data_IF_313203233928
#
_entry.id   IF_313203233928
#
_cell.length_a   1.000
_cell.length_b   1.000
_cell.length_c   1.000
_cell.angle_alpha   90.00
_cell.angle_beta   90.00
_cell.angle_gamma   90.00
#
_symmetry.space_group_name_H-M   'P 1'
#
loop_
_entity.id
_entity.type
_entity.pdbx_description
1 polymer ?
#
# COMPACT_ATOMS: atom_id res chain seq x y z
N UNK A 1 -22.70 -5.91 -3.86
CA UNK A 1 -21.49 -5.49 -4.73
C UNK A 1 -19.89 -5.32 -3.44
N UNK A 2 -19.33 -6.51 -3.73
CA UNK A 2 -18.10 -6.43 -2.46
C UNK A 2 -17.59 -5.25 -2.67
N UNK A 3 -17.30 -4.59 -1.09
CA UNK A 3 -16.38 -2.90 -1.09
C UNK A 3 -15.31 -3.52 -0.87
N UNK A 4 -13.72 -2.97 -1.11
CA UNK A 4 -12.44 -3.03 -0.67
C UNK A 4 -11.96 -1.65 0.01
N UNK A 5 -11.53 -1.87 0.87
CA UNK A 5 -10.73 -1.01 1.73
C UNK A 5 -9.00 -1.19 1.48
N UNK A 6 -8.30 0.50 1.24
CA UNK A 6 -7.07 0.22 1.26
C UNK A 6 -6.60 0.86 2.40
N UNK A 7 -5.76 0.65 3.19
CA UNK A 7 -4.72 0.63 4.33
C UNK A 7 -3.16 0.72 4.04
N UNK A 8 -2.82 2.51 4.34
CA UNK A 8 -1.49 2.94 4.12
C UNK A 8 -0.79 2.92 5.34
N UNK A 9 0.20 2.35 6.10
CA UNK A 9 0.94 2.13 6.75
C UNK A 9 2.38 3.24 6.52
N UNK A 10 2.49 4.75 7.24
CA UNK A 10 4.30 4.97 6.50
C UNK A 10 4.93 4.84 7.93
N UNK A 11 5.35 4.16 7.97
CA UNK A 11 7.00 4.05 9.26
C UNK A 11 7.98 4.85 8.73
N UNK A 12 8.92 4.56 9.41
CA UNK A 12 10.53 5.30 9.45
C UNK A 12 11.16 4.49 8.47
N UNK A 13 10.62 2.84 8.49
CA UNK A 13 11.84 2.00 8.53
C UNK A 13 11.08 1.48 6.88
N UNK A 14 9.91 0.99 6.86
CA UNK A 14 8.94 0.51 6.35
C UNK A 14 7.80 1.31 5.83
N UNK A 15 7.57 1.23 4.87
CA UNK A 15 5.88 1.43 4.00
C UNK A 15 5.06 0.18 3.73
N UNK A 16 4.14 0.04 3.96
CA UNK A 16 2.91 -1.26 4.01
C UNK A 16 1.59 -0.33 3.29
N UNK A 17 1.43 -1.40 2.23
CA UNK A 17 -0.44 -0.90 1.69
C UNK A 17 -1.07 -2.50 1.69
N UNK A 18 -1.76 -2.43 2.13
CA UNK A 18 -2.90 -3.34 2.33
C UNK A 18 -4.29 -3.31 1.83
N UNK A 19 -4.67 -4.56 1.39
CA UNK A 19 -6.24 -4.11 0.60
C UNK A 19 -7.00 -5.11 1.34
N UNK A 20 -7.98 -4.77 2.04
CA UNK A 20 -8.84 -5.68 2.93
C UNK A 20 -10.69 -5.73 1.91
N UNK A 21 -11.14 -6.76 2.84
CA UNK A 21 -12.59 -6.60 2.20
C UNK A 21 -13.68 -6.47 3.45
N UNK A 22 -14.82 -5.29 3.36
CA UNK A 22 -15.93 -5.40 4.42
C UNK A 22 -15.67 -6.00 5.57
N UNK A 23 -15.37 -7.12 5.63
CA UNK A 23 -15.29 -8.20 7.10
C UNK A 23 -14.54 -7.45 7.55
N UNK A 24 -13.64 -6.64 7.19
CA UNK A 24 -11.92 -6.68 7.55
C UNK A 24 -11.11 -8.02 7.77
N UNK A 25 -11.13 -8.67 6.38
CA UNK A 25 -10.06 -9.38 6.11
C UNK A 25 -9.19 -8.59 5.24
N UNK A 26 -7.98 -9.04 5.98
CA UNK A 26 -7.16 -8.55 4.48
C UNK A 26 -6.68 -9.87 3.78
N UNK A 27 -6.85 -9.28 2.33
CA UNK A 27 -6.78 -10.05 1.31
C UNK A 27 -5.59 -9.70 0.65
N UNK A 28 -4.49 -9.06 -0.17
CA UNK A 28 -2.95 -8.89 -0.04
C UNK A 28 -2.54 -7.60 0.58
N UNK A 29 -1.39 -7.81 0.98
CA UNK A 29 0.01 -6.89 1.57
C UNK A 29 0.97 -6.70 0.87
N UNK A 30 1.61 -5.53 0.64
CA UNK A 30 2.96 -5.42 0.21
C UNK A 30 3.72 -4.90 1.47
N UNK A 31 5.16 -4.69 1.25
CA UNK A 31 5.98 -3.98 2.43
C UNK A 31 7.13 -3.81 2.05
N UNK A 32 7.55 -2.34 1.56
CA UNK A 32 8.80 -1.82 1.40
C UNK A 32 9.59 -1.40 2.11
N UNK A 33 11.03 -0.66 2.04
CA UNK A 33 11.71 0.03 2.89
C UNK A 33 11.12 1.47 2.17
N UNK A 34 11.17 2.08 3.48
CA UNK A 34 10.56 3.87 3.28
C UNK A 34 11.24 4.49 2.31
N UNK A 35 10.90 4.92 1.37
CA UNK A 35 11.82 6.06 0.43
C UNK A 35 12.14 7.31 1.51
N UNK A 36 13.76 7.38 2.06
CA UNK A 36 14.35 8.07 2.19
C UNK A 36 14.94 8.82 1.78
N UNK A 37 15.06 9.51 0.53
CA UNK A 37 15.46 10.01 -0.25
C UNK A 37 14.84 11.50 -0.01
N UNK A 38 15.84 12.96 -0.40
CA UNK A 38 15.63 14.32 0.09
C UNK A 38 14.47 14.68 -0.86
N UNK A 39 13.92 13.69 -1.54
CA UNK A 39 13.18 14.04 -2.85
C UNK A 39 11.54 14.04 -1.72
N UNK A 40 10.80 15.32 -1.94
CA UNK A 40 9.57 15.71 -1.37
C UNK A 40 8.43 14.71 -1.75
N UNK A 41 8.51 14.52 -3.34
CA UNK A 41 7.41 13.46 -3.61
C UNK A 41 7.74 12.25 -3.65
N UNK A 42 8.79 11.64 -3.15
CA UNK A 42 9.17 10.13 -3.01
C UNK A 42 7.90 9.13 -2.49
N UNK A 43 8.09 9.56 -1.25
CA UNK A 43 6.91 8.76 -0.70
C UNK A 43 5.59 8.59 -1.51
N UNK A 44 5.29 10.04 -2.11
CA UNK A 44 3.74 9.78 -2.45
C UNK A 44 3.77 8.58 -3.45
N UNK A 45 4.78 8.86 -4.52
CA UNK A 45 5.20 7.99 -5.49
C UNK A 45 5.22 6.52 -5.19
N UNK A 46 5.83 6.26 -3.90
CA UNK A 46 6.12 4.75 -3.49
C UNK A 46 4.83 4.42 -2.88
N UNK A 47 3.88 4.94 -2.60
CA UNK A 47 2.49 4.98 -1.98
C UNK A 47 1.56 4.53 -3.64
N UNK A 48 2.11 5.26 -4.37
CA UNK A 48 1.25 4.91 -5.76
C UNK A 48 1.83 3.88 -6.80
N UNK A 49 2.42 3.98 -6.33
CA UNK A 49 3.33 2.40 -6.86
C UNK A 49 3.27 1.25 -6.76
N UNK A 50 3.08 1.07 -4.83
CA UNK A 50 2.91 -0.78 -4.47
C UNK A 50 1.32 -0.59 -4.11
N UNK A 51 0.13 0.40 -4.45
CA UNK A 51 -1.33 0.35 -4.56
C UNK A 51 -1.42 -0.20 -5.94
N UNK A 52 -0.56 -0.20 -6.95
CA UNK A 52 -1.34 -0.16 -8.38
C UNK A 52 -0.56 -1.74 -8.71
N UNK A 53 0.73 -1.70 -7.72
CA UNK A 53 1.37 -3.24 -7.89
C UNK A 53 -0.15 -4.52 -6.77
N UNK A 54 -0.06 -3.61 -5.81
CA UNK A 54 -1.44 -4.51 -5.42
C UNK A 54 -2.52 -4.85 -5.84
N UNK A 55 -3.49 -3.82 -6.53
CA UNK A 55 -4.41 -3.94 -7.47
C UNK A 55 -4.39 -4.75 -8.69
N UNK A 56 -2.75 -4.84 -9.29
CA UNK A 56 -2.83 -5.85 -10.58
C UNK A 56 -2.42 -7.43 -9.89
N UNK A 57 -2.83 -7.42 -8.46
CA UNK A 57 -2.18 -8.96 -8.46
C UNK A 57 -4.10 -9.57 -7.63
N UNK A 58 -4.40 -8.50 -7.67
CA UNK A 58 -5.95 -9.13 -7.12
C UNK A 58 -6.43 -9.53 -8.20
N UNK A 59 -6.62 -10.97 -8.69
CA UNK A 59 -6.90 -11.49 -9.94
C UNK A 59 -8.98 -11.66 -9.76
#
# INVERSE_FOLDING_TARGET
MKKYGLGVDIGATNLRVAIGDETGRILSKLIEETDRSQDPTAISRQIARMIKSLCKSLN
#
